data_IF_522173828677
#
_entry.id   IF_522173828677
#
_cell.length_a   1.000
_cell.length_b   1.000
_cell.length_c   1.000
_cell.angle_alpha   90.00
_cell.angle_beta   90.00
_cell.angle_gamma   90.00
#
_symmetry.space_group_name_H-M   'P 1'
#
loop_
_entity.id
_entity.type
_entity.pdbx_description
1 polymer ?
#
# COMPACT_ATOMS: atom_id res chain seq x y z
N UNK A 1 -44.37 47.97 -29.87
CA UNK A 1 -43.12 48.29 -30.14
C UNK A 1 -42.81 47.19 -30.36
N UNK A 2 -41.38 47.39 -31.75
CA UNK A 2 -41.29 45.93 -32.44
C UNK A 2 -40.09 45.39 -31.94
N UNK A 3 -39.97 44.91 -32.23
CA UNK A 3 -39.03 43.81 -31.76
C UNK A 3 -37.98 42.75 -32.65
N UNK A 4 -36.98 43.70 -33.44
CA UNK A 4 -36.01 43.30 -34.65
C UNK A 4 -35.23 41.73 -34.78
N UNK A 5 -36.07 41.13 -35.09
CA UNK A 5 -35.07 39.65 -35.07
C UNK A 5 -34.04 39.70 -36.56
N UNK A 6 -33.00 39.64 -35.59
CA UNK A 6 -31.44 39.49 -37.07
C UNK A 6 -31.02 37.81 -37.28
N UNK A 7 -31.53 37.67 -37.95
CA UNK A 7 -31.10 36.07 -38.67
C UNK A 7 -29.43 36.56 -39.47
N UNK A 8 -28.38 35.73 -38.73
CA UNK A 8 -27.58 35.45 -39.62
C UNK A 8 -27.30 33.43 -39.55
N UNK A 9 -26.96 33.21 -41.14
CA UNK A 9 -26.95 32.17 -41.87
C UNK A 9 -25.98 31.41 -41.09
N UNK A 10 -25.75 30.41 -40.93
CA UNK A 10 -25.42 29.12 -40.86
C UNK A 10 -25.10 28.22 -41.96
N UNK A 11 -23.49 28.70 -41.71
CA UNK A 11 -22.79 27.10 -42.89
C UNK A 11 -21.90 26.14 -41.79
N UNK A 12 -22.10 25.39 -42.18
CA UNK A 12 -21.83 23.94 -41.51
C UNK A 12 -20.36 24.14 -41.15
N UNK A 13 -20.19 23.77 -39.77
CA UNK A 13 -19.21 22.22 -39.57
C UNK A 13 -18.98 21.74 -37.71
N UNK A 14 -19.07 20.82 -37.44
CA UNK A 14 -18.68 19.89 -36.59
C UNK A 14 -19.30 20.22 -35.31
N UNK A 15 -19.87 18.84 -34.66
CA UNK A 15 -20.59 19.08 -33.50
C UNK A 15 -20.23 19.38 -32.31
N UNK A 16 -20.49 20.19 -31.13
CA UNK A 16 -19.94 21.14 -30.44
C UNK A 16 -19.85 19.58 -29.26
N UNK A 17 -18.79 19.27 -29.02
CA UNK A 17 -18.58 18.58 -27.89
C UNK A 17 -18.23 19.40 -26.33
N UNK A 18 -19.41 18.96 -25.96
CA UNK A 18 -19.26 19.99 -24.56
C UNK A 18 -18.44 19.34 -23.38
N UNK A 19 -17.53 19.65 -23.73
CA UNK A 19 -16.14 19.67 -22.43
C UNK A 19 -16.95 20.48 -21.46
N UNK A 20 -17.12 19.48 -20.85
CA UNK A 20 -17.35 19.53 -18.85
C UNK A 20 -16.29 19.12 -18.57
N UNK A 21 -15.70 20.63 -18.42
CA UNK A 21 -14.43 20.34 -17.40
C UNK A 21 -15.02 20.79 -16.09
N UNK A 22 -15.33 18.60 -15.78
CA UNK A 22 -15.26 18.90 -14.06
C UNK A 22 -14.22 19.14 -13.12
N UNK A 23 -13.86 20.38 -12.35
CA UNK A 23 -13.18 21.07 -11.92
C UNK A 23 -13.05 19.72 -10.59
N UNK A 24 -11.14 19.50 -10.63
CA UNK A 24 -10.45 18.61 -10.23
C UNK A 24 -10.31 19.02 -9.13
N UNK A 25 -10.88 19.73 -8.49
CA UNK A 25 -10.61 20.11 -6.37
C UNK A 25 -11.09 18.81 -6.25
N UNK A 26 -11.01 17.55 -5.95
CA UNK A 26 -11.46 16.81 -4.97
C UNK A 26 -10.53 16.75 -3.47
N UNK A 27 -10.90 17.61 -3.18
CA UNK A 27 -10.57 17.85 -1.76
C UNK A 27 -10.73 16.40 -0.68
N UNK A 28 -9.20 15.84 -0.21
CA UNK A 28 -9.19 14.93 0.45
C UNK A 28 -10.50 14.87 1.29
N UNK A 29 -11.44 13.69 1.29
CA UNK A 29 -12.55 14.04 2.48
C UNK A 29 -11.94 13.99 3.77
N UNK A 30 -12.98 14.08 4.52
CA UNK A 30 -13.23 15.10 6.09
C UNK A 30 -12.62 13.66 6.89
N UNK A 31 -12.83 13.91 8.41
CA UNK A 31 -13.01 12.65 8.91
C UNK A 31 -14.12 12.23 8.59
N UNK A 32 -15.43 12.80 8.90
CA UNK A 32 -16.30 12.25 8.98
C UNK A 32 -17.14 11.51 7.76
N UNK A 33 -16.56 12.02 7.04
CA UNK A 33 -17.04 11.21 5.27
C UNK A 33 -15.84 10.02 5.08
N UNK A 34 -14.63 9.93 5.77
CA UNK A 34 -13.80 8.85 6.32
C UNK A 34 -14.14 7.82 6.78
N UNK A 35 -15.20 8.28 7.92
CA UNK A 35 -15.93 7.41 8.72
C UNK A 35 -16.92 6.85 8.22
N UNK A 36 -18.16 7.52 7.30
CA UNK A 36 -19.03 6.94 6.13
C UNK A 36 -18.25 5.93 5.53
N UNK A 37 -17.46 6.21 5.06
CA UNK A 37 -16.82 5.48 4.15
C UNK A 37 -16.37 4.09 4.54
N UNK A 38 -15.41 4.00 5.72
CA UNK A 38 -15.41 2.71 6.54
C UNK A 38 -16.59 2.08 7.21
N UNK A 39 -17.96 2.55 6.96
CA UNK A 39 -18.63 2.04 7.67
C UNK A 39 -19.63 1.44 5.96
N UNK A 40 -19.43 1.77 5.19
CA UNK A 40 -20.13 1.34 3.75
C UNK A 40 -19.26 0.10 3.69
N UNK A 41 -17.90 0.46 3.44
CA UNK A 41 -16.81 -0.93 3.17
C UNK A 41 -16.90 -1.89 3.93
N UNK A 42 -17.44 -1.89 5.32
CA UNK A 42 -17.43 -2.72 6.80
C UNK A 42 -19.19 -3.49 5.82
N UNK A 43 -19.86 -2.79 5.90
CA UNK A 43 -21.47 -3.23 5.38
C UNK A 43 -21.34 -3.85 3.90
N UNK A 44 -20.28 -3.61 2.82
CA UNK A 44 -19.97 -4.13 1.65
C UNK A 44 -19.23 -5.75 1.99
N UNK A 45 -18.47 -5.87 2.69
CA UNK A 45 -17.49 -6.61 2.64
C UNK A 45 -18.28 -7.95 2.56
N UNK A 46 -19.03 -8.56 3.39
CA UNK A 46 -19.25 -9.56 3.40
C UNK A 46 -20.23 -10.45 2.14
N UNK A 47 -20.64 -9.39 1.29
CA UNK A 47 -21.31 -9.70 0.05
C UNK A 47 -20.02 -10.14 -0.90
N UNK A 48 -19.15 -8.80 -0.96
CA UNK A 48 -17.43 -9.22 -1.64
C UNK A 48 -17.14 -10.46 -1.30
N UNK A 49 -16.76 -10.58 0.19
CA UNK A 49 -16.38 -11.93 0.02
C UNK A 49 -16.95 -12.97 -0.50
N UNK A 50 -18.28 -12.99 -0.29
CA UNK A 50 -19.18 -14.25 -1.13
C UNK A 50 -18.89 -14.04 -2.47
N UNK A 51 -19.12 -12.69 -3.24
CA UNK A 51 -19.05 -12.64 -4.78
C UNK A 51 -18.01 -13.14 -5.62
N UNK A 52 -16.47 -12.58 -4.35
CA UNK A 52 -15.65 -12.45 -5.52
C UNK A 52 -14.52 -13.39 -4.93
N UNK A 53 -14.60 -14.86 -4.33
CA UNK A 53 -14.03 -15.83 -3.69
C UNK A 53 -12.88 -14.87 -2.29
N UNK A 54 -12.87 -14.14 -1.97
CA UNK A 54 -12.17 -13.40 -0.74
C UNK A 54 -11.74 -14.37 0.42
N UNK A 55 -10.79 -14.12 1.18
CA UNK A 55 -10.62 -14.74 2.07
C UNK A 55 -11.08 -14.15 3.52
N UNK A 56 -11.81 -15.28 4.39
CA UNK A 56 -11.57 -14.56 5.85
C UNK A 56 -10.41 -14.77 6.45
N UNK A 57 -10.05 -16.17 6.09
CA UNK A 57 -9.16 -16.71 7.03
C UNK A 57 -7.33 -15.87 6.65
N UNK A 58 -6.85 -16.07 7.60
CA UNK A 58 -5.18 -15.48 7.62
C UNK A 58 -4.17 -16.43 8.20
N UNK A 59 -3.58 -16.42 7.92
CA UNK A 59 -1.81 -16.96 8.34
C UNK A 59 -1.47 -16.50 9.31
N UNK A 60 -0.99 -16.30 10.84
CA UNK A 60 -0.50 -15.87 11.83
C UNK A 60 0.78 -16.52 12.30
N UNK A 61 1.81 -15.38 12.16
CA UNK A 61 2.94 -15.78 12.35
C UNK A 61 3.47 -14.85 13.58
N UNK A 62 3.53 -15.92 14.99
CA UNK A 62 3.97 -15.09 16.03
C UNK A 62 5.49 -14.87 16.11
N UNK A 63 6.46 -15.26 15.33
CA UNK A 63 7.83 -15.21 15.34
C UNK A 63 8.50 -14.91 13.87
N UNK A 64 9.38 -14.70 13.86
CA UNK A 64 10.22 -14.50 12.83
C UNK A 64 10.29 -15.94 11.80
N UNK A 65 9.91 -16.02 10.65
CA UNK A 65 10.06 -17.35 9.86
C UNK A 65 11.79 -17.63 10.22
N UNK A 66 12.74 -18.59 9.45
CA UNK A 66 13.46 -19.48 9.39
C UNK A 66 13.94 -18.75 8.23
N UNK A 67 15.75 -18.30 8.28
CA UNK A 67 16.46 -17.56 7.56
C UNK A 67 16.15 -18.54 5.73
N UNK A 68 16.15 -17.78 4.63
CA UNK A 68 16.01 -18.88 3.58
C UNK A 68 17.23 -19.43 3.18
N UNK A 69 17.70 -20.14 2.50
CA UNK A 69 18.47 -20.82 1.84
C UNK A 69 19.04 -20.08 0.17
N UNK A 70 20.24 -19.16 0.32
CA UNK A 70 20.44 -18.60 -1.32
C UNK A 70 20.35 -19.60 -2.71
N UNK A 71 19.98 -18.96 -3.33
CA UNK A 71 19.74 -19.36 -4.78
C UNK A 71 21.00 -19.23 -5.46
N UNK A 72 22.38 -20.25 -5.49
CA UNK A 72 23.11 -19.82 -6.21
C UNK A 72 23.31 -19.56 -7.49
N UNK A 73 23.86 -17.99 -8.18
CA UNK A 73 24.22 -16.93 -8.85
C UNK A 73 22.55 -16.83 -9.09
N UNK A 74 21.43 -16.82 -8.76
CA UNK A 74 20.06 -15.59 -8.57
C UNK A 74 20.46 -14.34 -8.83
N UNK A 75 19.69 -13.57 -9.89
CA UNK A 75 19.47 -12.17 -9.65
C UNK A 75 19.02 -11.77 -8.75
N UNK A 76 19.21 -10.22 -8.18
CA UNK A 76 18.30 -9.53 -7.83
C UNK A 76 17.27 -8.94 -8.55
N UNK A 77 15.93 -8.57 -7.62
CA UNK A 77 14.91 -8.41 -7.87
C UNK A 77 15.15 -6.82 -8.73
N UNK A 78 14.20 -6.62 -9.97
CA UNK A 78 14.02 -5.10 -10.28
C UNK A 78 13.52 -4.64 -9.35
N UNK A 79 13.71 -3.68 -8.86
CA UNK A 79 13.63 -2.38 -7.96
C UNK A 79 12.83 -1.15 -8.53
N UNK A 80 11.68 -0.64 -8.23
CA UNK A 80 10.93 0.44 -8.62
C UNK A 80 10.86 1.10 -7.63
N UNK A 81 10.48 2.77 -7.52
CA UNK A 81 9.76 3.40 -6.85
C UNK A 81 8.70 4.39 -7.25
N UNK A 82 7.51 4.22 -7.13
CA UNK A 82 6.72 5.15 -7.52
C UNK A 82 5.99 6.40 -6.14
N UNK A 83 5.71 7.46 -6.43
CA UNK A 83 4.52 8.29 -5.78
C UNK A 83 3.02 8.16 -5.89
N UNK A 84 3.09 6.26 -5.58
CA UNK A 84 1.40 6.10 -5.87
C UNK A 84 1.29 5.52 -4.32
N UNK A 85 0.06 5.41 -3.86
CA UNK A 85 -0.76 4.40 -2.71
C UNK A 85 -0.07 2.42 -3.12
N UNK A 86 -0.18 1.90 -2.58
CA UNK A 86 0.08 0.63 -2.30
C UNK A 86 -1.11 -0.37 -3.53
N UNK A 87 -2.41 0.13 -3.15
CA UNK A 87 -3.40 -0.49 -4.10
C UNK A 87 -3.39 -0.33 -5.53
N UNK A 88 -3.16 0.97 -5.67
CA UNK A 88 -2.77 1.60 -7.24
C UNK A 88 -1.66 1.02 -7.97
N UNK A 89 -0.49 1.21 -6.92
CA UNK A 89 0.93 0.47 -7.74
C UNK A 89 0.69 -1.10 -7.93
N UNK A 90 0.11 -1.79 -7.17
CA UNK A 90 -0.38 -3.31 -6.87
C UNK A 90 -1.25 -3.36 -8.55
N UNK A 91 -2.51 -2.48 -8.94
CA UNK A 91 -3.13 -2.35 -10.17
C UNK A 91 -2.13 -2.61 -11.16
N UNK A 92 -1.35 -1.00 -11.12
CA UNK A 92 -0.44 -0.85 -12.31
C UNK A 92 0.40 -1.72 -12.52
N UNK A 93 1.08 -2.77 -11.55
CA UNK A 93 1.79 -4.44 -11.96
C UNK A 93 0.58 -4.97 -12.70
N UNK A 94 -0.71 -5.54 -12.05
CA UNK A 94 -1.56 -6.16 -13.15
C UNK A 94 -1.81 -6.14 -13.92
N UNK A 95 -1.93 -4.66 -14.21
CA UNK A 95 -2.31 -3.99 -15.80
C UNK A 95 -1.28 -4.13 -16.96
N UNK A 96 -0.21 -4.58 -16.61
CA UNK A 96 0.73 -4.71 -17.40
C UNK A 96 1.74 -5.89 -17.05
N UNK A 97 1.40 -7.06 -16.25
CA UNK A 97 1.30 -8.59 -16.06
C UNK A 97 -0.11 -8.87 -15.24
N UNK A 98 -0.66 -9.26 -15.76
CA UNK A 98 -2.13 -10.20 -15.57
C UNK A 98 -1.81 -11.33 -14.81
N UNK A 99 -1.14 -12.07 -14.65
CA UNK A 99 -0.33 -13.61 -13.75
C UNK A 99 -0.01 -12.75 -12.62
N UNK A 100 0.72 -12.31 -12.39
CA UNK A 100 1.73 -11.33 -11.40
C UNK A 100 1.13 -11.58 -9.94
N UNK A 101 1.84 -12.56 -9.21
CA UNK A 101 1.24 -13.04 -7.55
C UNK A 101 1.74 -11.85 -6.99
N UNK A 102 0.97 -10.64 -6.57
CA UNK A 102 1.31 -9.57 -5.80
C UNK A 102 1.27 -9.95 -4.70
N UNK A 103 1.92 -9.59 -3.94
CA UNK A 103 1.79 -9.38 -2.04
C UNK A 103 2.11 -7.90 -1.60
N UNK A 104 1.33 -7.28 -0.73
CA UNK A 104 1.23 -5.98 -0.54
C UNK A 104 1.69 -5.90 1.07
N UNK A 105 2.60 -5.05 1.37
CA UNK A 105 2.86 -4.75 2.93
C UNK A 105 2.03 -3.53 3.52
N UNK A 106 0.83 -4.20 4.81
CA UNK A 106 0.34 -3.12 5.14
C UNK A 106 1.08 -2.98 6.39
N UNK A 107 1.92 -1.32 6.32
CA UNK A 107 2.19 -1.15 7.61
C UNK A 107 1.50 -0.84 8.85
N UNK A 108 0.95 -1.50 9.50
CA UNK A 108 0.33 -2.44 10.31
C UNK A 108 0.06 -1.75 11.69
N UNK A 109 -0.91 -1.12 12.26
CA UNK A 109 -0.61 -1.11 14.07
C UNK A 109 0.13 -2.39 14.86
N UNK A 110 0.67 -1.93 15.34
CA UNK A 110 0.75 -3.27 16.66
C UNK A 110 -0.23 -3.24 17.29
N UNK A 111 -1.38 -2.65 17.65
CA UNK A 111 -1.93 -2.71 18.74
C UNK A 111 -3.44 -3.04 18.19
N UNK A 112 -4.16 -2.59 17.17
CA UNK A 112 -5.45 -2.44 16.68
C UNK A 112 -5.87 -2.88 14.76
N UNK A 113 -6.62 -3.83 15.14
CA UNK A 113 -6.96 -4.29 13.56
C UNK A 113 -6.99 -3.22 12.63
N UNK A 114 -6.79 -2.76 11.75
CA UNK A 114 -6.72 -1.93 10.45
C UNK A 114 -6.40 -0.32 11.19
N UNK A 115 -5.84 -0.60 12.45
CA UNK A 115 -5.54 0.79 13.06
C UNK A 115 -7.03 1.70 13.53
N UNK A 116 -7.22 2.95 13.26
CA UNK A 116 -8.56 3.67 13.29
C UNK A 116 -9.13 3.73 12.14
N UNK A 117 -9.55 2.87 11.10
CA UNK A 117 -9.97 3.20 10.07
C UNK A 117 -11.70 3.20 10.23
N UNK A 118 -12.29 2.47 11.07
CA UNK A 118 -13.35 2.93 11.65
C UNK A 118 -13.79 4.09 12.44
N UNK A 119 -12.57 4.89 12.77
CA UNK A 119 -12.19 6.25 13.43
C UNK A 119 -12.01 7.39 12.39
N UNK A 120 -12.02 6.91 11.11
CA UNK A 120 -11.70 8.21 9.79
C UNK A 120 -10.23 8.40 9.96
N UNK A 121 -9.51 7.52 10.67
CA UNK A 121 -8.00 8.18 10.56
C UNK A 121 -7.87 7.75 9.29
N UNK A 122 -6.45 7.90 8.51
CA UNK A 122 -5.90 8.49 7.14
C UNK A 122 -4.82 8.19 7.43
N UNK A 123 -3.96 6.44 7.28
CA UNK A 123 -2.31 6.24 7.23
C UNK A 123 -2.66 5.01 5.85
N UNK A 124 -1.73 4.73 5.61
CA UNK A 124 -1.96 3.59 4.63
C UNK A 124 -2.33 2.80 5.22
N UNK A 125 -2.16 1.54 6.28
CA UNK A 125 -3.52 0.82 7.04
C UNK A 125 -4.70 1.06 6.86
N UNK A 126 -5.19 2.23 7.41
CA UNK A 126 -6.77 2.67 7.04
C UNK A 126 -6.81 2.74 5.47
N UNK A 127 -6.35 3.78 4.58
CA UNK A 127 -6.18 3.31 3.24
C UNK A 127 -6.65 1.88 2.65
N UNK A 128 -5.71 0.75 2.73
CA UNK A 128 -6.05 -0.57 2.74
C UNK A 128 -7.26 -1.03 3.20
N UNK A 129 -7.58 -0.52 4.42
CA UNK A 129 -9.18 -1.48 4.64
C UNK A 129 -10.42 -0.65 4.42
N UNK A 130 -10.38 0.82 3.54
CA UNK A 130 -11.12 1.57 3.07
C UNK A 130 -11.44 0.81 1.69
N UNK A 131 -10.52 0.43 1.40
CA UNK A 131 -10.17 -0.12 -0.15
C UNK A 131 -10.20 -1.54 -0.38
N UNK A 132 -10.42 -2.48 0.42
CA UNK A 132 -10.32 -4.01 0.69
C UNK A 132 -11.36 -4.68 1.45
N UNK A 133 -11.20 -5.39 1.40
CA UNK A 133 -11.83 -6.89 2.03
C UNK A 133 -10.92 -7.24 3.56
N UNK A 134 -9.52 -6.60 3.60
CA UNK A 134 -8.39 -6.89 4.94
C UNK A 134 -8.96 -6.75 5.81
N UNK A 135 -10.05 -6.11 6.49
CA UNK A 135 -10.12 -5.46 8.31
C UNK A 135 -11.11 -6.98 7.95
N UNK A 136 -11.31 -7.93 6.95
CA UNK A 136 -12.06 -8.83 7.41
C UNK A 136 -11.23 -10.02 8.15
N UNK A 137 -9.52 -10.42 7.63
CA UNK A 137 -8.34 -10.97 7.87
C UNK A 137 -7.75 -10.77 9.11
N UNK A 138 -7.89 -9.31 9.23
CA UNK A 138 -7.29 -9.09 10.42
C UNK A 138 -8.27 -8.90 12.21
N UNK A 139 -7.88 -10.67 12.72
CA UNK A 139 -8.81 -10.98 13.77
C UNK A 139 -7.99 -10.35 15.06
N UNK A 140 -9.11 -9.92 15.57
CA UNK A 140 -8.48 -9.15 17.12
C UNK A 140 -7.55 -10.19 17.81
N UNK A 141 -7.78 -11.42 17.89
CA UNK A 141 -6.80 -12.53 18.46
C UNK A 141 -5.50 -12.25 18.38
N UNK A 142 -4.90 -11.50 16.90
CA UNK A 142 -3.68 -11.35 16.82
C UNK A 142 -2.66 -10.11 17.45
N UNK A 143 -3.78 -9.67 18.06
CA UNK A 143 -3.41 -8.30 18.67
C UNK A 143 -3.31 -8.17 20.52
N UNK A 144 -2.62 -7.66 20.87
CA UNK A 144 -1.23 -7.07 20.08
C UNK A 144 -0.02 -7.87 19.52
N UNK A 145 0.26 -6.76 18.22
CA UNK A 145 1.02 -8.04 17.20
C UNK A 145 2.27 -7.96 18.08
N UNK A 146 2.86 -9.43 18.18
CA UNK A 146 4.20 -9.20 18.72
C UNK A 146 5.39 -8.42 17.79
N UNK A 147 6.45 -8.07 18.18
CA UNK A 147 7.80 -7.47 17.47
C UNK A 147 8.01 -8.14 16.43
N UNK A 148 8.19 -8.92 16.28
CA UNK A 148 8.77 -9.82 14.69
C UNK A 148 7.16 -10.87 14.66
N UNK A 149 5.60 -10.18 14.93
CA UNK A 149 4.51 -10.74 14.63
C UNK A 149 4.29 -10.54 13.40
N UNK A 150 3.84 -11.41 12.23
CA UNK A 150 3.25 -10.66 11.17
C UNK A 150 1.81 -11.45 11.00
N UNK A 151 1.16 -11.38 10.07
CA UNK A 151 -0.41 -11.74 9.73
C UNK A 151 -0.38 -11.79 8.03
N UNK A 152 -0.33 -13.58 7.70
CA UNK A 152 -0.68 -13.25 6.09
C UNK A 152 -2.24 -13.37 5.58
N UNK A 153 -2.56 -12.25 4.70
CA UNK A 153 -3.97 -12.02 4.51
C UNK A 153 -3.61 -12.77 2.78
N UNK A 154 -4.40 -13.99 2.70
CA UNK A 154 -4.88 -14.33 1.85
C UNK A 154 -5.73 -13.68 0.81
N UNK A 155 -5.68 -13.51 -0.80
CA UNK A 155 -7.35 -13.28 -1.59
C UNK A 155 -8.26 -12.45 -1.10
N UNK A 156 -6.94 -11.07 -0.39
CA UNK A 156 -7.83 -9.54 -0.22
C UNK A 156 -8.19 -8.97 -1.50
N UNK A 157 -9.40 -8.63 -1.34
CA UNK A 157 -10.51 -8.34 -2.99
C UNK A 157 -10.09 -6.71 -2.71
N UNK A 158 -9.69 -6.20 -3.35
CA UNK A 158 -9.63 -4.58 -3.52
C UNK A 158 -11.17 -4.12 -4.23
N UNK A 159 -12.25 -3.44 -3.67
CA UNK A 159 -13.41 -3.16 -4.98
C UNK A 159 -13.65 -1.49 -5.10
N UNK A 160 -12.02 -0.72 -4.35
CA UNK A 160 -12.51 0.50 -4.49
C UNK A 160 -11.44 1.57 -5.27
N UNK A 161 -11.51 2.37 -5.69
CA UNK A 161 -10.41 3.36 -5.95
C UNK A 161 -9.97 4.17 -4.75
N UNK A 162 -9.14 4.94 -5.14
CA UNK A 162 -8.64 5.65 -3.97
C UNK A 162 -9.45 6.73 -2.90
N UNK A 163 -8.97 6.78 -2.04
CA UNK A 163 -10.47 7.68 -1.03
C UNK A 163 -9.84 9.36 -1.22
N UNK A 164 -8.71 9.48 -1.90
CA UNK A 164 -8.05 11.06 -2.69
C UNK A 164 -8.95 11.51 -3.91
N UNK A 165 -9.57 10.22 -4.44
CA UNK A 165 -10.29 10.63 -5.78
C UNK A 165 -11.86 10.23 -5.98
N UNK A 166 -12.12 9.92 -4.44
CA UNK A 166 -13.51 9.68 -3.73
C UNK A 166 -14.41 8.14 -3.80
N UNK A 167 -13.18 7.60 -3.67
CA UNK A 167 -13.10 6.22 -3.39
C UNK A 167 -14.54 5.26 -3.65
N UNK A 168 -14.50 5.51 -5.13
CA UNK A 168 -15.77 5.00 -5.93
C UNK A 168 -15.61 3.66 -5.79
N UNK A 169 -16.94 2.51 -5.74
CA UNK A 169 -16.84 0.95 -5.65
C UNK A 169 -16.50 0.82 -7.23
N UNK A 170 -15.92 -0.32 -7.24
CA UNK A 170 -15.26 -1.04 -8.65
C UNK A 170 -16.60 -1.53 -8.91
N UNK A 171 -16.87 -1.97 -10.57
CA UNK A 171 -17.48 -2.83 -10.71
C UNK A 171 -16.95 -3.93 -10.72
N UNK A 172 -17.87 -5.88 -10.35
CA UNK A 172 -17.17 -6.64 -10.56
C UNK A 172 -15.80 -7.34 -11.51
N UNK A 173 -15.88 -6.76 -12.94
CA UNK A 173 -14.97 -6.37 -13.43
C UNK A 173 -13.86 -6.30 -13.68
N UNK A 174 -13.78 -4.62 -12.41
CA UNK A 174 -12.51 -3.85 -12.03
C UNK A 174 -12.32 -4.37 -11.11
N UNK A 175 -12.72 -5.18 -10.31
CA UNK A 175 -11.80 -5.58 -8.57
C UNK A 175 -11.00 -7.03 -8.85
N UNK A 176 -9.65 -6.65 -8.64
CA UNK A 176 -8.98 -7.40 -8.18
C UNK A 176 -8.48 -8.10 -7.17
N UNK A 177 -7.00 -8.79 -7.23
CA UNK A 177 -7.26 -9.77 -5.67
C UNK A 177 -5.53 -9.49 -5.43
N UNK A 178 -5.28 -9.16 -4.03
CA UNK A 178 -4.04 -9.53 -3.72
C UNK A 178 -3.81 -10.13 -2.67
N UNK A 179 -2.33 -10.81 -2.22
CA UNK A 179 -1.73 -11.49 -1.13
C UNK A 179 -1.51 -9.83 0.20
N UNK A 180 -1.70 -9.73 0.79
CA UNK A 180 -1.68 -8.59 2.11
C UNK A 180 -0.27 -9.20 3.44
N UNK A 181 0.72 -8.69 3.92
CA UNK A 181 1.66 -9.18 5.02
C UNK A 181 1.40 -7.86 5.68
N UNK A 182 0.86 -7.84 7.00
CA UNK A 182 0.55 -7.11 8.09
C UNK A 182 1.62 -7.28 9.18
N UNK A 183 2.32 -6.40 9.11
CA UNK A 183 3.47 -6.28 10.01
C UNK A 183 3.57 -4.84 10.27
N UNK A 184 3.87 -4.60 12.18
CA UNK A 184 3.73 -3.26 12.43
C UNK A 184 5.84 -2.69 12.49
N UNK A 185 5.93 -1.22 12.14
CA UNK A 185 7.37 -0.89 12.16
C UNK A 185 7.67 -0.66 13.56
N UNK A 186 8.69 -0.03 13.67
CA UNK A 186 8.70 0.39 15.17
C UNK A 186 8.09 1.88 15.21
N UNK A 187 7.43 1.84 16.30
CA UNK A 187 7.04 3.00 16.72
C UNK A 187 7.52 3.97 17.91
N UNK A 188 7.95 4.94 17.04
CA UNK A 188 9.01 6.44 17.51
C UNK A 188 9.79 5.84 18.10
N UNK A 189 11.06 5.06 17.42
CA UNK A 189 12.34 4.68 18.16
C UNK A 189 12.95 6.33 18.56
N UNK A 190 14.50 5.96 19.41
CA UNK A 190 15.32 7.01 19.79
C UNK A 190 16.04 7.26 18.40
N UNK A 191 16.07 8.44 18.45
CA UNK A 191 16.85 9.17 16.92
C UNK A 191 17.99 9.51 17.33
N UNK A 192 19.31 9.85 16.67
CA UNK A 192 19.81 10.55 16.59
C UNK A 192 19.39 12.07 17.16
N UNK A 193 20.56 13.06 17.73
CA UNK A 193 20.17 14.79 17.61
C UNK A 193 19.50 15.07 16.43
N UNK A 194 20.06 14.75 15.23
CA UNK A 194 19.29 15.90 14.32
C UNK A 194 18.40 14.81 13.68
N UNK A 195 18.00 14.11 14.05
CA UNK A 195 16.60 12.79 13.51
C UNK A 195 16.93 11.88 12.44
N UNK A 196 17.94 12.00 11.89
CA UNK A 196 18.38 11.32 10.85
C UNK A 196 18.60 9.65 10.67
N UNK A 197 19.01 9.32 11.84
CA UNK A 197 19.34 8.17 12.12
C UNK A 197 18.54 7.29 13.83
N UNK A 198 18.75 5.85 13.51
CA UNK A 198 18.11 5.64 14.92
C UNK A 198 19.29 5.73 15.51
N UNK A 199 19.26 5.70 17.03
CA UNK A 199 20.17 6.56 18.21
C UNK A 199 20.59 4.67 18.66
N UNK A 200 20.04 3.73 18.55
CA UNK A 200 20.39 2.65 19.08
C UNK A 200 20.75 1.46 18.04
N UNK A 201 22.02 0.77 18.49
CA UNK A 201 22.43 -0.53 17.40
C UNK A 201 21.22 -1.37 16.81
N UNK A 202 20.78 -1.70 18.24
CA UNK A 202 19.48 -2.58 19.23
C UNK A 202 18.04 -2.63 17.59
N UNK A 203 17.90 -1.06 17.21
CA UNK A 203 16.90 -1.09 16.82
C UNK A 203 17.18 -1.09 15.07
N UNK A 204 18.02 -0.80 14.83
CA UNK A 204 18.73 -0.67 13.52
C UNK A 204 18.42 -2.81 13.35
N UNK A 205 19.00 -3.25 14.25
CA UNK A 205 18.45 -4.82 13.99
C UNK A 205 17.59 -5.03 14.31
N UNK A 206 16.60 -4.48 15.07
CA UNK A 206 14.99 -4.81 14.89
C UNK A 206 14.40 -4.93 13.55
N UNK A 207 14.93 -3.34 13.18
CA UNK A 207 14.24 -2.78 11.67
C UNK A 207 14.58 -3.86 10.63
N UNK A 208 15.74 -4.40 10.29
CA UNK A 208 16.22 -4.93 9.91
C UNK A 208 15.53 -6.79 9.94
N UNK A 209 15.17 -7.14 10.85
CA UNK A 209 14.44 -8.38 10.76
C UNK A 209 13.13 -8.16 11.08
N UNK A 210 12.25 -7.02 10.96
CA UNK A 210 11.18 -6.56 10.42
C UNK A 210 11.07 -7.16 9.14
N UNK A 211 12.19 -6.11 8.22
CA UNK A 211 12.27 -6.02 6.41
C UNK A 211 12.44 -7.78 6.26
N UNK A 212 13.26 -8.65 7.28
CA UNK A 212 13.78 -9.81 6.45
C UNK A 212 12.36 -10.63 6.93
N UNK A 213 11.42 -10.57 7.77
CA UNK A 213 10.35 -11.03 8.30
C UNK A 213 9.06 -10.66 7.11
N UNK A 214 8.72 -9.48 6.82
CA UNK A 214 7.79 -8.81 5.25
C UNK A 214 8.13 -10.08 4.24
N UNK A 215 9.78 -10.23 3.79
CA UNK A 215 9.69 -10.60 2.73
C UNK A 215 10.16 -12.18 2.68
N UNK A 216 10.26 -12.59 3.70
CA UNK A 216 10.08 -14.01 4.62
C UNK A 216 8.75 -14.61 4.20
N UNK A 217 7.90 -13.69 5.14
CA UNK A 217 6.04 -13.95 4.30
C UNK A 217 5.61 -13.92 2.93
N UNK A 218 6.07 -12.97 2.65
CA UNK A 218 5.52 -13.13 1.23
C UNK A 218 5.77 -14.33 0.05
N UNK A 219 7.53 -14.73 0.37
CA UNK A 219 8.69 -15.74 -0.52
C UNK A 219 8.32 -16.32 0.06
N UNK A 220 7.57 -16.95 1.46
CA UNK A 220 7.00 -18.52 1.79
C UNK A 220 5.48 -18.65 1.02
N UNK A 221 4.49 -17.55 0.99
CA UNK A 221 3.43 -17.49 -0.12
C UNK A 221 3.65 -17.29 -1.52
N UNK A 222 4.87 -17.96 -1.65
CA UNK A 222 4.85 -17.25 -3.32
C UNK A 222 4.41 -16.23 -3.99
N UNK A 223 4.73 -15.04 -3.55
CA UNK A 223 4.79 -13.82 -3.68
C UNK A 223 5.81 -13.65 -5.18
N UNK A 224 5.69 -13.19 -6.19
CA UNK A 224 6.46 -13.12 -7.37
C UNK A 224 6.64 -11.11 -7.27
N UNK A 225 5.93 -10.39 -7.11
CA UNK A 225 5.92 -9.12 -7.29
C UNK A 225 5.43 -8.74 -5.67
N UNK A 226 6.47 -7.77 -5.22
CA UNK A 226 6.22 -7.17 -3.82
C UNK A 226 5.87 -5.70 -3.82
N UNK A 227 4.60 -4.99 -3.00
CA UNK A 227 4.25 -3.73 -3.08
C UNK A 227 4.82 -3.43 -1.69
N UNK A 228 5.55 -2.91 -1.74
CA UNK A 228 6.48 -1.90 -0.16
C UNK A 228 6.04 -0.72 -0.37
N UNK A 229 6.46 -0.20 1.06
CA UNK A 229 6.62 1.30 0.69
C UNK A 229 7.47 1.55 2.28
N UNK A 230 7.16 3.36 2.41
CA UNK A 230 7.86 3.86 3.75
C UNK A 230 7.72 3.31 4.94
N UNK A 231 8.00 2.20 5.56
CA UNK A 231 8.36 1.70 6.75
C UNK A 231 8.16 2.33 7.69
N UNK A 232 7.12 3.25 8.38
CA UNK A 232 7.03 3.45 10.00
C UNK A 232 7.95 5.15 9.28
N UNK A 233 7.50 5.51 8.33
CA UNK A 233 8.29 6.59 8.30
C UNK A 233 7.18 7.91 8.30
N UNK A 234 5.92 7.84 8.75
CA UNK A 234 4.90 8.76 8.41
C UNK A 234 4.64 8.80 10.15
N UNK A 235 3.49 8.41 11.18
CA UNK A 235 3.09 8.62 12.20
C UNK A 235 3.67 7.75 13.22
N UNK A 236 4.83 6.68 12.83
CA UNK A 236 5.58 6.31 13.72
C UNK A 236 6.77 6.79 13.82
N UNK A 237 7.29 7.63 13.13
CA UNK A 237 8.27 9.17 13.36
C UNK A 237 9.68 8.32 12.94
N UNK A 238 9.84 6.81 11.60
CA UNK A 238 11.14 6.54 11.48
C UNK A 238 12.06 7.12 10.52
N UNK A 239 13.78 7.38 10.60
CA UNK A 239 13.95 8.10 9.90
C UNK A 239 14.18 7.63 8.44
N UNK A 240 13.41 8.09 7.46
CA UNK A 240 13.22 7.63 5.76
C UNK A 240 14.25 7.12 5.33
N UNK A 241 15.18 7.85 5.00
CA UNK A 241 17.02 7.49 4.58
C UNK A 241 17.23 6.59 5.39
N UNK A 242 17.53 6.06 6.28
CA UNK A 242 17.84 5.05 7.28
C UNK A 242 16.93 3.73 6.78
N UNK A 243 15.99 3.82 6.73
CA UNK A 243 14.57 3.11 6.27
C UNK A 243 14.82 2.54 5.45
N UNK A 244 15.43 3.23 4.38
CA UNK A 244 15.41 3.44 2.91
C UNK A 244 16.58 2.42 2.52
N UNK A 245 17.85 2.90 2.92
CA UNK A 245 19.36 2.04 3.07
C UNK A 245 19.35 0.71 3.84
N UNK A 246 18.40 0.12 4.94
CA UNK A 246 18.09 -0.64 5.38
C UNK A 246 17.25 -1.99 4.38
N UNK A 247 16.33 -1.23 3.48
CA UNK A 247 15.79 -2.12 2.89
C UNK A 247 16.74 -2.37 1.60
N UNK A 248 17.81 -1.25 1.08
CA UNK A 248 18.51 -1.19 0.64
C UNK A 248 19.68 -3.03 0.92
N UNK A 249 20.29 -3.09 2.22
CA UNK A 249 21.29 -3.66 2.48
C UNK A 249 20.58 -4.95 2.67
N UNK A 250 18.99 -5.06 3.08
CA UNK A 250 18.10 -6.71 3.25
C UNK A 250 18.25 -6.83 2.01
N UNK A 251 17.69 -6.28 0.84
CA UNK A 251 17.70 -6.64 -0.48
C UNK A 251 18.36 -7.52 -1.16
N UNK A 252 19.50 -7.30 -0.75
CA UNK A 252 21.20 -7.87 -1.36
C UNK A 252 21.42 -8.99 -0.46
N UNK A 253 20.51 -9.43 0.69
CA UNK A 253 20.99 -10.82 1.24
C UNK A 253 20.02 -11.64 0.59
N UNK A 254 21.71 -12.71 0.36
CA UNK A 254 21.19 -14.25 -0.51
C UNK A 254 19.92 -14.70 -0.33
N UNK A 255 18.81 -14.26 0.90
CA UNK A 255 18.13 -15.26 1.16
C UNK A 255 17.01 -14.14 0.62
N UNK A 256 16.83 -13.48 -0.43
CA UNK A 256 16.02 -12.73 -1.39
C UNK A 256 16.63 -12.91 -2.65
N UNK A 257 17.79 -13.39 -3.48
CA UNK A 257 18.21 -13.28 -4.67
C UNK A 257 17.28 -14.14 -5.13
N UNK A 258 16.93 -14.39 -6.52
CA UNK A 258 16.07 -14.56 -6.98
C UNK A 258 14.29 -15.07 -6.60
N UNK A 259 14.32 -14.24 -5.54
CA UNK A 259 12.88 -15.18 -4.84
C UNK A 259 11.78 -14.25 -5.39
N UNK A 260 11.87 -12.70 -5.52
CA UNK A 260 11.12 -11.89 -6.27
C UNK A 260 11.25 -11.31 -7.84
N UNK A 261 10.62 -11.45 -8.47
CA UNK A 261 10.99 -10.46 -10.23
C UNK A 261 10.98 -9.04 -9.84
N UNK A 262 9.59 -8.50 -9.21
CA UNK A 262 9.64 -7.08 -9.18
C UNK A 262 9.36 -6.60 -7.43
N UNK A 263 10.49 -5.36 -6.87
CA UNK A 263 9.85 -5.23 -5.83
C UNK A 263 9.40 -3.45 -6.12
N UNK A 264 8.24 -3.25 -5.84
CA UNK A 264 7.73 -2.09 -5.89
C UNK A 264 7.41 -1.17 -4.88
N UNK A 265 8.62 -0.27 -4.74
CA UNK A 265 8.32 0.83 -3.06
C UNK A 265 7.02 2.04 -3.41
N UNK A 266 5.93 1.71 -2.80
CA UNK A 266 4.96 2.51 -3.53
C UNK A 266 5.33 3.82 -2.35
N UNK A 267 5.34 4.60 -2.31
CA UNK A 267 5.57 5.89 -1.28
C UNK A 267 4.75 7.18 -1.82
N UNK A 268 3.58 7.03 -1.30
CA UNK A 268 2.85 8.17 -1.66
C UNK A 268 3.27 9.48 -0.55
N UNK A 269 2.99 10.28 -1.36
CA UNK A 269 4.20 11.84 -0.64
C UNK A 269 3.01 12.97 -0.69
N UNK A 270 1.96 12.66 -0.61
CA UNK A 270 0.85 14.18 -0.94
C UNK A 270 1.27 14.85 -0.17
N UNK A 271 2.10 15.09 0.63
CA UNK A 271 2.11 16.28 1.61
C UNK A 271 3.11 17.32 1.29
N UNK A 272 4.45 16.40 0.66
CA UNK A 272 5.81 16.63 0.12
C UNK A 272 6.68 16.93 1.35
N UNK A 273 6.47 15.57 2.15
CA UNK A 273 7.22 15.36 3.03
C UNK A 273 8.41 15.13 2.83
N UNK A 274 9.12 14.59 1.93
CA UNK A 274 9.84 14.26 1.08
C UNK A 274 10.37 12.77 1.35
N UNK A 275 10.05 11.87 1.79
CA UNK A 275 9.57 10.42 2.09
C UNK A 275 10.03 10.08 0.56
N UNK A 276 9.24 10.61 -0.62
CA UNK A 276 9.00 9.69 -1.91
C UNK A 276 10.43 9.89 -2.89
N UNK A 277 11.06 11.23 -2.65
CA UNK A 277 12.16 11.51 -2.64
C UNK A 277 13.53 10.43 -2.77
N UNK A 278 13.47 11.01 -0.83
CA UNK A 278 14.25 9.88 -0.66
C UNK A 278 14.64 8.51 -0.54
N UNK A 279 13.36 7.82 -0.88
CA UNK A 279 13.17 6.49 -1.52
C UNK A 279 13.62 6.09 -2.89
N UNK A 280 13.08 6.91 -3.49
CA UNK A 280 13.79 6.94 -4.89
C UNK A 280 15.15 7.04 -5.22
N UNK A 281 15.91 8.36 -4.51
CA UNK A 281 16.94 8.21 -4.96
C UNK A 281 18.04 7.35 -4.08
N UNK A 282 17.64 6.68 -3.36
CA UNK A 282 18.36 5.59 -2.60
C UNK A 282 17.92 4.35 -2.78
N UNK A 283 16.87 3.96 -3.50
CA UNK A 283 16.65 2.81 -3.86
C UNK A 283 16.42 2.28 -5.61
N UNK A 284 16.06 2.73 -6.04
CA UNK A 284 15.73 3.42 -7.64
C UNK A 284 17.38 3.44 -8.55
N UNK A 285 17.52 2.13 -8.85
CA UNK A 285 19.13 1.90 -9.53
C UNK A 285 18.92 3.18 -10.65
N UNK A 286 20.20 3.55 -10.85
CA UNK A 286 20.48 4.83 -11.68
C UNK A 286 20.90 3.56 -12.98
N UNK A 287 19.86 3.07 -13.91
CA UNK A 287 20.76 2.66 -14.90
C UNK A 287 21.68 3.16 -16.22
#
# INVERSE_FOLDING_TARGET
>A
MLVTLRTKKFTSSSPRFYRMTISTASTSPNKAQRQALAEETRRLTPQIIRSADASTEAIYYSTQLPRRYPTPNARGSRITVQNSDSFTAARAILDTNPTAKIGVLNMASEKHPGGGWLRGALAQEEALCFRSTLAATLHKRFYPLPGLGAVWSPNVVVFRDEVATGARIYEPAEMFTVGVVSLAAMRRPLLTPNKRNFARPQDIRTVRDKMRQILRVLAVNNVTHCVLGAMGCGAFQNPPLQVALLFRDVLEEGEFMGVFEEITFAVLDSRGEGNYAIFRDTLQSRS
#
